data_IF_624712827884
#
_entry.id   IF_624712827884
#
_cell.length_a   1.000
_cell.length_b   1.000
_cell.length_c   1.000
_cell.angle_alpha   90.00
_cell.angle_beta   90.00
_cell.angle_gamma   90.00
#
_symmetry.space_group_name_H-M   'P 1'
#
loop_
_entity.id
_entity.type
_entity.pdbx_description
1 polymer ?
#
# COMPACT_ATOMS: atom_id res chain seq x y z
N UNK A 1 -8.83 -8.72 7.63
CA UNK A 1 -9.46 -8.05 8.54
C UNK A 1 -9.24 -6.32 8.46
N UNK A 2 -10.60 -5.33 8.21
CA UNK A 2 -10.35 -3.96 7.98
C UNK A 2 -9.56 -3.56 8.85
N UNK A 3 -9.44 -4.16 10.17
CA UNK A 3 -8.60 -3.28 11.24
C UNK A 3 -6.87 -3.18 11.51
N UNK A 4 -6.59 -4.24 9.99
CA UNK A 4 -5.05 -3.63 10.05
C UNK A 4 -4.59 -2.45 9.52
N UNK A 5 -3.49 -2.00 10.11
CA UNK A 5 -2.71 -0.89 9.92
C UNK A 5 -2.70 -1.20 7.87
N UNK A 6 -2.90 -0.34 7.05
CA UNK A 6 -2.14 -0.30 5.70
C UNK A 6 -1.14 -1.44 5.45
N UNK A 7 0.27 -0.96 6.25
CA UNK A 7 1.30 -1.40 5.95
C UNK A 7 1.47 -2.79 6.51
N UNK A 8 0.74 -3.84 7.50
CA UNK A 8 0.58 -5.25 7.92
C UNK A 8 -0.50 -5.35 6.85
N UNK A 9 -1.00 -4.84 6.14
CA UNK A 9 -2.08 -5.43 4.98
C UNK A 9 -0.36 -5.72 4.04
N UNK A 10 0.10 -4.83 3.73
CA UNK A 10 1.27 -5.00 2.70
C UNK A 10 2.12 -5.98 3.15
N UNK A 11 2.60 -6.04 4.66
CA UNK A 11 3.40 -7.41 5.25
C UNK A 11 2.68 -8.94 4.84
N UNK A 12 1.40 -8.84 4.97
CA UNK A 12 0.93 -10.25 4.68
C UNK A 12 0.84 -10.42 3.12
N UNK A 13 0.38 -9.55 2.25
CA UNK A 13 0.04 -9.48 1.08
C UNK A 13 1.93 -10.05 0.59
N UNK A 14 2.84 -9.28 1.20
CA UNK A 14 4.15 -10.00 0.92
C UNK A 14 4.67 -11.02 0.76
N UNK A 15 3.99 -11.76 2.45
CA UNK A 15 4.03 -13.05 2.55
C UNK A 15 3.31 -13.99 1.35
N UNK A 16 2.14 -13.68 1.22
CA UNK A 16 1.33 -14.43 0.79
C UNK A 16 1.67 -14.75 -1.14
N UNK A 17 2.61 -13.70 -1.45
CA UNK A 17 3.24 -13.37 -2.73
C UNK A 17 4.61 -13.93 -3.00
N UNK A 18 4.86 -14.14 -1.67
CA UNK A 18 6.10 -14.88 -1.75
C UNK A 18 6.52 -15.92 -3.00
N UNK A 19 7.67 -16.13 -3.76
CA UNK A 19 7.56 -17.39 -4.44
C UNK A 19 7.11 -17.03 -6.13
N UNK A 20 5.96 -15.76 -6.04
CA UNK A 20 5.31 -15.30 -7.33
C UNK A 20 6.58 -14.44 -8.12
N UNK A 21 6.00 -13.71 -9.28
CA UNK A 21 6.99 -12.36 -9.73
C UNK A 21 6.83 -11.40 -9.10
N UNK A 22 5.74 -11.46 -7.87
CA UNK A 22 5.84 -10.18 -6.68
C UNK A 22 4.61 -9.39 -7.72
N UNK A 23 4.24 -8.15 -7.11
CA UNK A 23 3.41 -7.30 -7.02
C UNK A 23 3.89 -5.85 -7.10
N UNK A 24 3.39 -4.97 -7.64
CA UNK A 24 3.27 -3.25 -6.90
C UNK A 24 1.48 -3.07 -6.10
N UNK A 25 1.62 -2.41 -5.07
CA UNK A 25 -0.02 -3.12 -4.69
C UNK A 25 0.33 -1.68 -3.24
N UNK A 26 -0.86 -0.99 -3.34
CA UNK A 26 -1.36 -0.01 -2.60
C UNK A 26 -2.49 -0.51 -2.15
N UNK A 27 -2.57 0.24 -0.82
CA UNK A 27 -3.62 -0.23 0.43
C UNK A 27 -3.87 1.32 1.20
N UNK A 28 -5.53 1.62 0.77
CA UNK A 28 -6.07 2.60 1.18
C UNK A 28 -7.00 1.83 2.32
N UNK A 29 -7.03 2.58 3.67
CA UNK A 29 -7.79 2.58 4.73
C UNK A 29 -8.34 3.79 4.52
N UNK A 30 -9.71 4.10 4.77
CA UNK A 30 -10.69 5.21 5.01
C UNK A 30 -11.76 5.23 5.93
N UNK A 31 -11.26 6.27 7.12
CA UNK A 31 -12.14 6.06 7.92
C UNK A 31 -13.13 6.83 8.08
N UNK A 32 -14.38 6.89 7.11
CA UNK A 32 -15.29 7.85 6.85
C UNK A 32 -15.54 9.30 8.11
N UNK A 33 -15.86 8.02 9.21
CA UNK A 33 -16.69 9.37 10.46
C UNK A 33 -15.79 9.61 10.96
N UNK A 34 -14.39 9.39 11.23
CA UNK A 34 -13.17 10.21 11.77
C UNK A 34 -12.60 10.94 10.79
N UNK A 35 -12.94 11.08 9.48
CA UNK A 35 -12.16 11.73 8.33
C UNK A 35 -10.76 11.66 8.33
N UNK A 36 -10.06 10.54 7.90
CA UNK A 36 -9.05 9.81 7.79
C UNK A 36 -8.69 8.67 7.32
N UNK A 37 -7.75 9.21 6.03
CA UNK A 37 -7.16 8.05 5.08
C UNK A 37 -5.81 7.89 5.56
N UNK A 38 -5.78 6.37 5.66
CA UNK A 38 -4.43 5.53 6.09
C UNK A 38 -3.53 5.33 4.90
N UNK A 39 -2.57 5.30 4.40
CA UNK A 39 -2.14 4.75 3.14
C UNK A 39 -0.73 4.06 2.59
N UNK A 40 -0.72 3.12 2.50
CA UNK A 40 1.03 2.93 2.02
C UNK A 40 0.42 1.83 0.63
N UNK A 41 1.51 2.23 -0.22
CA UNK A 41 2.01 2.20 -1.33
C UNK A 41 3.49 1.57 -1.86
N UNK A 42 3.62 0.52 -2.38
CA UNK A 42 4.95 -0.30 -2.64
C UNK A 42 4.93 -0.24 -4.52
N UNK A 43 5.96 0.01 -5.03
CA UNK A 43 6.24 -0.07 -6.20
C UNK A 43 5.75 0.77 -7.19
N UNK A 44 5.40 1.52 -8.73
CA UNK A 44 5.39 2.44 -9.22
C UNK A 44 3.36 2.66 -9.74
N UNK A 45 2.89 2.22 -8.24
CA UNK A 45 1.64 2.58 -7.96
C UNK A 45 0.96 4.19 -8.01
N UNK A 46 0.55 5.14 -8.42
CA UNK A 46 0.08 5.83 -8.45
C UNK A 46 -1.53 6.28 -7.17
N UNK A 47 -0.95 7.03 -6.50
CA UNK A 47 -2.18 7.46 -5.95
C UNK A 47 -2.27 8.90 -5.48
N UNK A 48 -3.57 9.06 -5.28
CA UNK A 48 -4.17 10.37 -4.98
C UNK A 48 -5.56 11.05 -4.54
N UNK A 49 -5.51 11.85 -3.33
CA UNK A 49 -7.11 11.99 -2.86
C UNK A 49 -7.27 13.31 -3.56
N UNK A 50 -8.74 13.15 -3.49
CA UNK A 50 -9.68 14.43 -3.68
C UNK A 50 -9.80 15.17 -2.04
N UNK A 51 -10.23 16.11 -1.92
CA UNK A 51 -10.68 16.95 -0.78
C UNK A 51 -10.65 18.28 -1.02
N UNK A 52 -11.90 18.87 -0.95
CA UNK A 52 -12.34 20.36 -0.88
C UNK A 52 -11.80 20.46 -2.95
N UNK A 53 -12.12 19.52 -3.50
CA UNK A 53 -11.93 19.84 -4.89
C UNK A 53 -10.13 19.86 -4.87
N UNK A 54 -9.71 19.68 -4.14
CA UNK A 54 -8.17 19.88 -4.35
C UNK A 54 -7.50 18.05 -4.38
N UNK A 55 -6.51 17.98 -5.32
CA UNK A 55 -5.98 16.44 -5.45
C UNK A 55 -4.44 16.66 -4.79
N UNK A 56 -4.51 15.58 -3.68
CA UNK A 56 -2.92 15.87 -3.22
C UNK A 56 -2.08 14.19 -3.78
N UNK A 57 -1.46 14.23 -3.85
CA UNK A 57 -0.29 13.09 -4.22
C UNK A 57 -0.34 12.32 -2.78
N UNK A 58 -0.71 10.58 -2.80
CA UNK A 58 0.14 9.90 -1.91
C UNK A 58 0.82 9.33 -2.78
N UNK A 59 2.15 8.92 -1.68
CA UNK A 59 3.31 8.55 -1.18
C UNK A 59 3.49 7.46 -1.66
N UNK A 60 3.64 6.35 -2.50
CA UNK A 60 4.31 4.89 -3.11
C UNK A 60 5.74 5.36 -2.48
N UNK A 61 6.45 3.93 -1.57
CA UNK A 61 7.67 3.72 -1.87
C UNK A 61 8.20 2.35 -2.85
N UNK A 62 9.04 2.86 -3.36
CA UNK A 62 9.90 1.57 -4.09
C UNK A 62 10.37 0.69 -3.78
N UNK A 63 10.03 -0.81 -4.45
CA UNK A 63 10.00 -1.79 -4.49
C UNK A 63 9.27 -2.73 -4.65
N UNK A 64 9.22 -4.26 -4.65
CA UNK A 64 8.18 -5.05 -5.28
C UNK A 64 7.60 -6.02 -3.89
N UNK A 65 6.06 -6.28 -3.86
CA UNK A 65 5.57 -6.99 -2.85
C UNK A 65 5.76 -8.49 -3.36
N UNK A 66 6.01 -9.39 -2.48
CA UNK A 66 6.20 -10.85 -2.70
C UNK A 66 7.50 -10.70 -2.86
N UNK A 67 8.80 -10.28 -3.31
CA UNK A 67 9.95 -10.11 -3.85
C UNK A 67 10.97 -10.61 -2.76
N UNK A 68 11.41 -11.35 -2.51
CA UNK A 68 12.12 -11.65 -1.65
C UNK A 68 14.03 -11.77 -2.31
N UNK A 69 14.38 -10.70 -2.24
CA UNK A 69 15.81 -11.05 -2.99
C UNK A 69 16.71 -11.82 -2.24
N UNK A 70 17.42 -12.92 -2.12
CA UNK A 70 18.44 -13.31 -1.14
C UNK A 70 19.25 -12.97 -1.79
N UNK A 71 19.30 -12.29 0.03
CA UNK A 71 20.90 -11.63 0.41
C UNK A 71 21.94 -13.04 -0.08
N UNK A 72 22.43 -12.75 -1.34
CA UNK A 72 23.65 -13.69 -1.65
C UNK A 72 25.03 -12.57 -0.88
#
# INVERSE_FOLDING_TARGET
>A
SAHLAPAEVVRRLDRALSGTRGAAVAVAQVDARASVLRFTGVGNIGARLCEGGTWRHLVSRPGIVGTHRPTT
#
